data_IF_271844260232
#
_entry.id   IF_271844260232
#
_cell.length_a   1.000
_cell.length_b   1.000
_cell.length_c   1.000
_cell.angle_alpha   90.00
_cell.angle_beta   90.00
_cell.angle_gamma   90.00
#
_symmetry.space_group_name_H-M   'P 1'
#
loop_
_entity.id
_entity.type
_entity.pdbx_description
1 polymer ?
#
# COMPACT_ATOMS: atom_id res chain seq x y z
N UNK A 1 -1.42 -6.95 28.95
CA UNK A 1 -2.71 -8.02 29.23
C UNK A 1 -3.93 -7.68 28.78
N UNK A 2 -4.39 -8.44 28.15
CA UNK A 2 -5.19 -8.43 27.15
C UNK A 2 -6.57 -8.54 28.24
N UNK A 3 -7.86 -8.17 28.44
CA UNK A 3 -9.11 -8.20 29.40
C UNK A 3 -9.77 -8.33 28.66
N UNK A 4 -11.08 -10.32 29.26
CA UNK A 4 -11.54 -10.18 28.50
C UNK A 4 -12.99 -9.44 29.40
N UNK A 5 -13.46 -8.76 28.20
CA UNK A 5 -15.18 -7.92 28.42
C UNK A 5 -16.24 -8.51 29.47
N UNK A 6 -16.15 -9.73 28.80
CA UNK A 6 -17.14 -10.77 29.30
C UNK A 6 -17.09 -11.39 30.77
N UNK A 7 -15.56 -11.52 31.11
CA UNK A 7 -15.17 -11.73 31.91
C UNK A 7 -14.39 -10.73 33.46
N UNK A 8 -14.92 -9.83 32.99
CA UNK A 8 -14.51 -8.59 34.04
C UNK A 8 -15.76 -7.52 34.45
N UNK A 9 -16.14 -7.67 35.91
CA UNK A 9 -16.97 -6.74 36.41
C UNK A 9 -15.81 -5.27 36.58
N UNK A 10 -16.07 -4.06 35.66
CA UNK A 10 -15.98 -3.27 35.06
C UNK A 10 -15.80 -2.42 36.65
N UNK A 11 -15.62 -2.12 38.07
CA UNK A 11 -15.57 -1.39 39.02
C UNK A 11 -14.36 -0.45 38.62
N UNK A 12 -14.01 -0.44 37.92
CA UNK A 12 -12.53 0.68 38.17
C UNK A 12 -12.49 1.02 36.41
N UNK A 13 -12.63 2.11 35.83
CA UNK A 13 -12.67 2.05 34.55
C UNK A 13 -11.19 3.03 34.63
N UNK A 14 -10.44 3.17 35.17
CA UNK A 14 -9.05 3.92 35.28
C UNK A 14 -7.82 2.95 35.16
N UNK A 15 -8.31 1.68 35.12
CA UNK A 15 -7.03 0.85 34.94
C UNK A 15 -6.84 0.48 33.36
N UNK A 16 -7.63 1.19 32.99
CA UNK A 16 -7.11 1.02 30.88
C UNK A 16 -6.29 2.08 30.30
N UNK A 17 -4.81 2.25 31.59
CA UNK A 17 -4.07 3.20 31.01
C UNK A 17 -3.37 2.47 30.01
N UNK A 18 -3.67 3.38 28.45
CA UNK A 18 -2.46 2.94 27.20
C UNK A 18 -1.25 3.22 27.94
N UNK A 19 -0.57 2.41 27.77
CA UNK A 19 1.23 3.09 27.98
C UNK A 19 1.32 4.12 26.76
N UNK A 20 1.13 5.35 27.57
CA UNK A 20 1.99 6.47 26.96
C UNK A 20 3.13 6.13 26.49
N UNK A 21 3.47 5.35 25.36
CA UNK A 21 4.95 5.52 24.62
C UNK A 21 4.60 7.41 23.72
N UNK A 22 5.50 7.82 24.00
CA UNK A 22 5.89 9.12 23.59
C UNK A 22 6.05 9.26 22.33
N UNK A 23 5.33 9.77 21.01
CA UNK A 23 6.33 9.42 19.59
C UNK A 23 7.16 10.18 19.62
N UNK A 24 8.39 10.03 19.41
CA UNK A 24 9.83 11.21 19.42
C UNK A 24 9.64 11.04 17.35
N UNK A 25 8.43 12.07 17.27
CA UNK A 25 8.59 13.04 15.74
C UNK A 25 9.63 14.27 15.68
N UNK A 26 10.27 14.06 15.22
CA UNK A 26 11.52 14.77 14.78
C UNK A 26 12.87 14.75 15.55
N UNK A 27 13.15 13.70 16.51
CA UNK A 27 14.12 13.88 17.81
C UNK A 27 14.30 15.23 18.64
N UNK A 28 12.77 15.42 19.00
CA UNK A 28 12.32 16.39 19.86
C UNK A 28 12.94 15.82 21.35
N UNK A 29 12.90 14.41 21.75
CA UNK A 29 13.24 14.09 22.76
C UNK A 29 14.35 13.77 23.05
N UNK A 30 15.43 14.13 22.68
CA UNK A 30 17.06 14.07 22.68
C UNK A 30 17.39 15.43 21.78
N UNK A 31 18.13 16.05 22.77
CA UNK A 31 18.78 17.45 22.51
C UNK A 31 20.61 16.96 21.28
N UNK A 32 20.53 16.06 21.07
CA UNK A 32 21.80 15.71 20.38
C UNK A 32 21.77 16.10 19.27
N UNK A 33 22.08 17.15 18.88
CA UNK A 33 22.72 17.85 17.47
C UNK A 33 23.44 16.61 16.00
N UNK A 34 22.50 16.29 15.59
CA UNK A 34 22.89 15.20 14.61
C UNK A 34 23.48 15.75 13.67
N UNK A 35 25.17 15.59 13.07
CA UNK A 35 25.71 16.28 12.09
C UNK A 35 24.33 16.53 11.00
N UNK A 36 24.87 17.78 10.64
CA UNK A 36 23.92 18.31 9.23
C UNK A 36 24.15 17.00 8.35
N UNK A 37 23.39 16.48 8.38
CA UNK A 37 22.97 15.28 6.82
C UNK A 37 23.59 15.36 5.57
N UNK A 38 24.52 14.59 4.69
CA UNK A 38 25.20 14.63 3.89
C UNK A 38 24.56 14.41 2.92
N UNK A 39 23.11 14.81 3.08
CA UNK A 39 22.16 14.36 1.61
C UNK A 39 22.47 15.90 0.93
N UNK A 40 22.49 15.36 -0.41
CA UNK A 40 22.93 16.57 -1.62
C UNK A 40 24.17 17.49 -1.19
N UNK A 41 25.18 16.73 -0.80
CA UNK A 41 26.61 17.31 -1.09
C UNK A 41 27.20 16.96 -2.40
N UNK A 42 27.81 17.84 -3.04
CA UNK A 42 28.41 17.21 -4.64
C UNK A 42 28.93 16.00 -4.70
N UNK A 43 29.33 15.88 -4.11
CA UNK A 43 30.52 14.58 -3.80
C UNK A 43 29.88 13.63 -3.09
N UNK A 44 28.98 13.90 -2.22
CA UNK A 44 28.98 12.93 -0.61
C UNK A 44 28.01 11.38 -1.01
N UNK A 45 27.53 11.09 -2.23
CA UNK A 45 27.33 10.14 -2.44
C UNK A 45 27.16 9.64 -4.21
N UNK A 46 29.05 9.54 -4.33
CA UNK A 46 28.55 8.10 -5.43
C UNK A 46 28.10 6.71 -4.82
N UNK A 47 27.36 6.97 -5.99
CA UNK A 47 26.02 5.41 -5.28
C UNK A 47 26.75 4.53 -5.16
N UNK A 48 27.76 4.08 -4.02
CA UNK A 48 27.81 2.54 -3.59
C UNK A 48 26.84 1.68 -3.98
N UNK A 49 25.47 2.37 -2.97
CA UNK A 49 24.58 1.38 -3.46
C UNK A 49 24.29 0.82 -5.08
N UNK A 50 24.39 1.77 -5.43
CA UNK A 50 24.57 1.52 -7.04
C UNK A 50 25.60 0.35 -7.83
N UNK A 51 26.60 0.25 -6.98
CA UNK A 51 27.40 -1.06 -7.45
C UNK A 51 27.21 -2.33 -7.31
N UNK A 52 26.27 -2.82 -6.27
CA UNK A 52 25.54 -4.02 -6.32
C UNK A 52 25.48 -4.42 -7.32
N UNK A 53 25.52 -5.96 -7.61
CA UNK A 53 25.14 -6.35 -8.64
C UNK A 53 23.89 -7.23 -8.53
N UNK A 54 22.98 -7.03 -7.94
CA UNK A 54 21.93 -7.63 -7.38
C UNK A 54 20.68 -6.61 -7.23
N UNK A 55 20.97 -5.55 -8.14
CA UNK A 55 19.65 -4.70 -8.30
C UNK A 55 18.83 -5.18 -9.12
N UNK A 56 17.14 -5.43 -8.30
CA UNK A 56 16.34 -5.82 -9.08
C UNK A 56 15.60 -4.18 -9.41
N UNK A 57 15.37 -4.49 -10.83
CA UNK A 57 14.51 -3.12 -11.47
C UNK A 57 12.86 -3.52 -11.41
N UNK A 58 12.26 -2.87 -10.17
CA UNK A 58 10.90 -2.79 -10.09
C UNK A 58 9.85 -2.02 -10.94
N UNK A 59 9.02 -2.82 -12.35
CA UNK A 59 8.32 -2.20 -13.04
C UNK A 59 7.25 -0.85 -12.22
N UNK A 60 7.34 0.27 -12.87
CA UNK A 60 6.60 1.06 -12.43
C UNK A 60 5.47 1.02 -13.06
N UNK A 61 3.78 1.09 -12.81
CA UNK A 61 3.07 0.96 -13.32
C UNK A 61 2.34 2.33 -13.65
N UNK A 62 1.71 2.89 -14.86
CA UNK A 62 1.30 4.33 -14.85
C UNK A 62 -0.32 4.54 -14.49
N UNK A 63 -0.51 5.24 -13.49
CA UNK A 63 -1.78 5.61 -12.51
C UNK A 63 -2.68 5.56 -14.25
N UNK A 64 -4.47 4.70 -13.47
CA UNK A 64 -5.51 5.06 -14.12
C UNK A 64 -5.45 6.43 -15.18
N UNK A 65 -5.30 7.83 -13.95
CA UNK A 65 -5.74 9.56 -14.50
C UNK A 65 -4.75 9.51 -15.02
N UNK A 66 -3.73 8.56 -15.85
CA UNK A 66 -2.76 8.93 -16.97
C UNK A 66 -3.14 8.91 -18.01
N UNK A 67 -3.36 10.47 -18.62
CA UNK A 67 -3.87 10.78 -19.99
C UNK A 67 -3.27 9.57 -21.43
N UNK A 68 -1.99 9.47 -20.80
CA UNK A 68 -1.21 8.54 -22.42
C UNK A 68 -1.96 7.02 -22.25
N UNK A 69 -2.82 6.53 -21.32
CA UNK A 69 -3.40 5.26 -21.41
C UNK A 69 -4.72 5.35 -21.86
N UNK A 70 -4.55 4.04 -22.77
CA UNK A 70 -5.72 3.75 -24.01
C UNK A 70 -6.73 3.08 -23.20
N UNK A 71 -7.83 2.80 -23.22
CA UNK A 71 -8.58 1.92 -22.72
C UNK A 71 -8.27 0.26 -23.21
N UNK A 72 -8.55 0.11 -22.06
CA UNK A 72 -8.25 -1.67 -22.17
C UNK A 72 -9.16 -2.92 -23.39
N UNK A 73 -9.28 -3.35 -23.76
CA UNK A 73 -10.41 -4.36 -24.27
C UNK A 73 -10.35 -5.68 -23.30
N UNK A 74 -11.78 -5.67 -22.74
CA UNK A 74 -12.04 -7.12 -22.18
C UNK A 74 -13.05 -7.29 -23.22
N UNK A 75 -13.31 -8.55 -23.48
CA UNK A 75 -14.06 -9.16 -24.39
C UNK A 75 -14.52 -8.47 -25.38
N UNK A 76 -15.78 -7.91 -25.68
CA UNK A 76 -16.14 -6.90 -26.30
C UNK A 76 -15.97 -5.30 -26.32
N UNK A 77 -15.99 -5.12 -25.16
CA UNK A 77 -16.19 -3.87 -24.37
C UNK A 77 -14.78 -3.29 -24.15
N UNK A 78 -14.83 -2.09 -24.38
CA UNK A 78 -13.41 -1.34 -23.97
C UNK A 78 -13.67 -0.65 -22.41
N UNK A 79 -12.45 -0.48 -21.95
CA UNK A 79 -12.38 -0.40 -20.40
C UNK A 79 -11.61 1.17 -19.70
N UNK A 80 -12.15 1.99 -19.40
CA UNK A 80 -11.07 3.27 -18.87
C UNK A 80 -11.06 2.72 -17.44
N UNK A 81 -10.18 3.25 -16.68
CA UNK A 81 -9.62 3.06 -15.12
C UNK A 81 -9.31 4.52 -14.80
N UNK A 82 -9.96 4.86 -14.11
CA UNK A 82 -9.54 6.76 -12.89
C UNK A 82 -9.38 5.82 -11.53
N UNK A 83 -8.35 6.81 -10.94
CA UNK A 83 -8.52 6.91 -9.76
C UNK A 83 -7.58 5.99 -8.83
N UNK A 84 -7.14 5.24 -10.02
CA UNK A 84 -6.34 3.67 -9.08
C UNK A 84 -5.20 3.89 -8.27
N UNK A 85 -4.95 5.06 -7.64
CA UNK A 85 -3.43 5.18 -6.87
C UNK A 85 -3.39 4.11 -5.92
N UNK A 86 -4.88 3.49 -4.91
CA UNK A 86 -5.00 3.10 -4.09
C UNK A 86 -4.16 1.63 -4.42
N UNK A 87 -4.94 0.84 -5.47
CA UNK A 87 -4.23 -0.21 -5.95
C UNK A 87 -3.32 -0.43 -6.65
N UNK A 88 -2.66 0.73 -7.69
CA UNK A 88 -1.19 1.04 -7.95
C UNK A 88 -0.13 0.82 -6.99
N UNK A 89 -1.02 1.62 -5.49
CA UNK A 89 0.24 1.48 -4.16
C UNK A 89 0.29 0.31 -3.43
N UNK A 90 -0.86 -0.68 -3.45
CA UNK A 90 -0.96 -1.93 -3.03
C UNK A 90 -0.02 -2.86 -3.90
N UNK A 91 -0.25 -2.76 -5.49
CA UNK A 91 0.54 -3.74 -5.82
C UNK A 91 1.79 -3.34 -6.37
N UNK A 92 2.05 -2.36 -6.20
CA UNK A 92 3.50 -1.86 -6.18
C UNK A 92 4.88 -2.48 -4.76
N UNK A 93 4.27 -2.31 -3.80
CA UNK A 93 4.32 -2.71 -2.08
C UNK A 93 4.31 -4.38 -2.15
N UNK A 94 3.75 -5.34 -3.02
CA UNK A 94 3.88 -6.75 -2.94
C UNK A 94 4.19 -6.85 -4.10
N UNK A 95 4.94 -5.80 -5.10
CA UNK A 95 6.02 -6.37 -6.12
C UNK A 95 7.53 -6.15 -5.42
N UNK A 96 7.62 -5.13 -5.02
CA UNK A 96 8.69 -4.40 -3.72
C UNK A 96 8.80 -5.76 -2.94
N UNK A 97 8.15 -6.46 -2.13
CA UNK A 97 8.30 -7.34 -1.27
C UNK A 97 8.27 -8.66 -1.95
N UNK A 98 7.91 -8.85 -3.02
CA UNK A 98 8.12 -9.99 -3.82
C UNK A 98 10.17 -10.31 -4.35
N UNK A 99 10.48 -9.20 -4.52
CA UNK A 99 12.08 -9.06 -4.21
C UNK A 99 12.57 -9.22 -2.91
N UNK A 100 11.99 -8.48 -1.96
CA UNK A 100 12.47 -8.37 -0.69
C UNK A 100 12.79 -9.69 0.61
N UNK A 101 11.28 -11.02 0.05
CA UNK A 101 10.95 -11.52 1.09
C UNK A 101 10.53 -12.87 0.52
N UNK A 102 11.51 -14.09 0.56
CA UNK A 102 10.71 -15.58 0.17
C UNK A 102 9.57 -15.86 0.55
N UNK A 103 9.02 -15.38 1.55
CA UNK A 103 7.57 -15.95 1.97
C UNK A 103 6.89 -15.39 0.93
N UNK A 104 6.71 -13.94 0.54
CA UNK A 104 6.08 -13.52 -0.07
C UNK A 104 5.87 -13.95 -1.82
N UNK A 105 7.04 -14.16 -2.35
CA UNK A 105 7.79 -14.82 -4.00
C UNK A 105 7.36 -16.35 -3.65
N UNK A 106 7.10 -17.18 -2.19
CA UNK A 106 6.43 -18.49 -2.50
C UNK A 106 5.16 -18.37 -2.26
N UNK A 107 4.32 -17.32 -1.62
CA UNK A 107 2.82 -17.26 -1.36
C UNK A 107 2.44 -16.70 -2.88
N UNK A 108 3.03 -15.82 -3.72
CA UNK A 108 2.74 -15.52 -4.87
C UNK A 108 2.83 -16.68 -6.01
N UNK A 109 3.72 -17.51 -5.81
CA UNK A 109 3.93 -18.63 -6.86
C UNK A 109 3.14 -19.84 -6.66
N UNK A 110 2.57 -19.91 -4.93
CA UNK A 110 2.01 -21.42 -5.08
C UNK A 110 0.19 -21.03 -4.54
N UNK A 111 0.12 -19.73 -5.06
CA UNK A 111 -1.26 -19.35 -5.45
C UNK A 111 -1.80 -19.28 -6.60
N UNK A 112 -2.75 -19.58 -7.24
CA UNK A 112 -2.98 -19.93 -8.62
C UNK A 112 -4.24 -19.58 -8.62
N UNK A 113 -5.44 -19.54 -7.94
CA UNK A 113 -7.01 -18.67 -7.78
C UNK A 113 -6.90 -17.29 -8.00
N UNK A 114 -5.73 -17.09 -7.66
CA UNK A 114 -5.64 -15.21 -7.06
C UNK A 114 -5.10 -14.28 -7.89
N UNK A 115 -6.16 -13.63 -9.48
CA UNK A 115 -5.61 -12.66 -10.29
C UNK A 115 -4.48 -11.32 -9.81
N UNK A 116 -4.42 -11.59 -8.53
CA UNK A 116 -3.70 -10.18 -7.77
C UNK A 116 -2.14 -10.96 -8.27
N UNK A 117 -2.24 -11.98 -7.39
CA UNK A 117 -1.21 -13.01 -8.08
C UNK A 117 -0.34 -12.98 -8.80
N UNK A 118 -1.30 -13.38 -10.36
CA UNK A 118 -0.92 -13.56 -11.65
C UNK A 118 -0.63 -12.23 -11.84
N UNK A 119 -0.81 -11.76 -11.66
CA UNK A 119 -0.58 -9.77 -12.30
C UNK A 119 0.68 -9.50 -12.02
N UNK A 120 1.21 -9.89 -10.24
CA UNK A 120 2.73 -9.66 -9.83
C UNK A 120 3.53 -10.96 -10.50
N UNK A 121 3.15 -12.00 -10.74
CA UNK A 121 4.01 -13.26 -11.60
C UNK A 121 4.18 -12.29 -13.18
N UNK A 122 3.36 -12.03 -13.62
CA UNK A 122 3.79 -11.33 -15.30
C UNK A 122 4.32 -10.18 -14.67
N UNK A 123 4.27 -9.42 -14.21
CA UNK A 123 4.93 -8.06 -14.37
C UNK A 123 6.30 -8.12 -13.48
N UNK A 124 7.01 -9.19 -12.67
CA UNK A 124 8.10 -9.57 -12.17
C UNK A 124 8.58 -10.43 -13.45
N UNK A 125 8.29 -10.98 -14.19
CA UNK A 125 8.80 -11.94 -14.75
C UNK A 125 9.16 -11.33 -16.43
N UNK A 126 8.25 -10.81 -16.82
CA UNK A 126 8.15 -9.97 -18.20
C UNK A 126 7.77 -8.13 -17.94
N UNK A 127 8.42 -7.68 -16.56
CA UNK A 127 7.75 -5.96 -17.21
C UNK A 127 6.70 -5.78 -17.33
N UNK A 128 6.03 -4.72 -17.19
CA UNK A 128 4.57 -3.96 -17.58
C UNK A 128 4.50 -4.30 -19.47
N UNK A 129 3.58 -4.81 -19.78
CA UNK A 129 2.90 -4.98 -21.03
C UNK A 129 0.97 -4.35 -21.08
N UNK A 130 0.81 -4.58 -22.33
CA UNK A 130 -0.47 -4.58 -22.10
C UNK A 130 -1.38 -5.75 -21.39
N UNK A 131 -0.63 -6.77 -21.35
CA UNK A 131 -1.55 -7.39 -20.23
C UNK A 131 -1.23 -7.37 -19.12
N UNK A 132 -0.53 -6.94 -18.90
CA UNK A 132 -0.39 -6.08 -17.30
C UNK A 132 -1.45 -5.36 -16.86
N UNK A 133 -1.79 -4.26 -17.95
CA UNK A 133 -3.15 -3.46 -17.76
C UNK A 133 -4.16 -3.70 -18.05
N UNK A 134 -4.60 -5.03 -18.60
CA UNK A 134 -5.62 -6.05 -18.81
C UNK A 134 -5.84 -6.14 -17.58
N UNK A 135 -5.10 -7.29 -16.81
CA UNK A 135 -5.05 -8.11 -15.41
C UNK A 135 -5.38 -6.76 -14.69
N UNK A 136 -5.17 -6.07 -14.44
CA UNK A 136 -5.55 -5.01 -13.71
C UNK A 136 -7.03 -4.31 -13.69
N UNK A 137 -7.38 -4.56 -14.99
CA UNK A 137 -8.51 -3.77 -15.32
C UNK A 137 -9.66 -4.94 -14.93
N UNK A 138 -9.18 -6.15 -15.28
CA UNK A 138 -10.18 -7.41 -14.67
C UNK A 138 -10.17 -7.55 -13.36
N UNK A 139 -9.21 -6.94 -12.70
CA UNK A 139 -9.19 -7.40 -11.42
C UNK A 139 -10.49 -6.16 -10.87
N UNK A 140 -10.44 -4.74 -11.28
CA UNK A 140 -10.86 -3.89 -10.91
C UNK A 140 -12.40 -3.51 -11.38
N UNK A 141 -12.47 -4.38 -12.12
CA UNK A 141 -13.97 -4.49 -12.86
C UNK A 141 -14.73 -5.58 -11.97
N UNK A 142 -14.30 -6.32 -10.95
CA UNK A 142 -15.11 -7.47 -10.14
C UNK A 142 -14.89 -6.70 -9.00
N UNK A 143 -14.62 -5.54 -8.95
CA UNK A 143 -14.49 -4.91 -7.42
C UNK A 143 -15.68 -3.39 -7.18
N UNK A 144 -15.60 -2.67 -8.84
CA UNK A 144 -16.31 -1.54 -8.61
C UNK A 144 -17.19 -1.60 -9.62
N UNK A 145 -18.01 -0.69 -9.42
CA UNK A 145 -19.25 -0.25 -10.52
C UNK A 145 -18.61 1.01 -11.47
N UNK A 146 -19.40 0.24 -12.62
CA UNK A 146 -18.86 0.86 -14.17
C UNK A 146 -19.84 1.71 -14.14
N UNK A 147 -19.42 2.47 -15.10
CA UNK A 147 -20.19 3.94 -15.90
C UNK A 147 -20.47 3.94 -17.37
N UNK A 148 -20.89 3.48 -18.44
CA UNK A 148 -20.77 3.71 -19.70
C UNK A 148 -20.85 5.03 -20.60
N UNK A 149 -20.12 5.09 -21.30
CA UNK A 149 -19.81 6.35 -21.79
C UNK A 149 -19.85 6.16 -23.11
N UNK A 150 -19.95 7.35 -23.92
CA UNK A 150 -19.90 7.36 -25.52
C UNK A 150 -19.07 6.44 -26.15
N UNK A 151 -19.34 5.91 -27.27
CA UNK A 151 -18.47 5.34 -28.01
C UNK A 151 -18.56 3.47 -27.60
N UNK A 152 -18.88 3.31 -26.75
CA UNK A 152 -18.87 2.01 -26.60
C UNK A 152 -17.72 1.64 -25.49
N UNK A 153 -17.45 2.72 -24.41
CA UNK A 153 -16.34 2.86 -23.48
C UNK A 153 -16.96 2.46 -22.23
N UNK A 154 -16.27 1.76 -21.22
CA UNK A 154 -16.86 1.85 -19.78
C UNK A 154 -15.71 2.11 -19.20
N UNK A 155 -16.08 3.22 -18.40
CA UNK A 155 -15.27 3.96 -17.02
C UNK A 155 -15.77 3.49 -15.78
N UNK A 156 -14.56 2.55 -15.24
CA UNK A 156 -14.44 2.34 -13.81
C UNK A 156 -13.99 3.41 -12.85
N UNK A 157 -14.71 3.92 -11.71
CA UNK A 157 -13.70 4.73 -11.27
C UNK A 157 -13.12 3.84 -10.12
N UNK A 158 -12.24 4.25 -9.79
CA UNK A 158 -11.56 3.26 -8.69
C UNK A 158 -11.29 4.05 -6.85
N UNK A 159 -11.74 5.27 -7.25
CA UNK A 159 -11.39 6.03 -5.73
C UNK A 159 -11.87 5.29 -4.48
N UNK A 160 -11.23 4.72 -3.76
CA UNK A 160 -11.21 4.47 -2.72
C UNK A 160 -10.32 3.96 -1.41
N UNK A 161 -10.84 4.03 -0.10
CA UNK A 161 -9.69 3.78 0.67
C UNK A 161 -8.73 2.85 0.46
N UNK A 162 -7.02 2.49 1.02
CA UNK A 162 -6.35 1.26 0.85
C UNK A 162 -7.59 -0.09 2.15
N UNK A 163 -8.13 0.66 2.84
CA UNK A 163 -8.73 -0.33 3.94
C UNK A 163 -9.59 -1.08 3.29
N UNK A 164 -10.53 -0.28 2.58
CA UNK A 164 -11.61 -1.17 1.52
C UNK A 164 -11.14 -2.12 0.63
N UNK A 165 -10.04 -1.45 -0.35
CA UNK A 165 -9.36 -2.26 -1.12
C UNK A 165 -8.76 -3.79 -0.66
N UNK A 166 -8.05 -3.22 0.22
CA UNK A 166 -7.08 -4.44 1.13
C UNK A 166 -8.47 -5.96 1.77
N UNK A 167 -9.49 -5.12 2.17
CA UNK A 167 -10.55 -6.56 2.95
C UNK A 167 -11.15 -7.15 1.40
N UNK A 168 -11.70 -6.53 0.30
CA UNK A 168 -11.91 -6.71 -0.79
C UNK A 168 -11.12 -7.76 -1.82
N UNK A 169 -10.12 -7.42 -1.75
CA UNK A 169 -8.42 -7.90 -2.47
C UNK A 169 -8.16 -9.30 -1.92
N UNK A 170 -8.44 -8.88 -0.80
CA UNK A 170 -7.54 -10.39 0.18
C UNK A 170 -8.51 -11.00 1.00
N UNK A 171 -9.83 -11.02 0.85
CA UNK A 171 -10.91 -11.32 1.85
C UNK A 171 -10.37 -13.07 1.95
N UNK A 172 -10.02 -13.75 1.13
CA UNK A 172 -9.23 -15.27 1.22
C UNK A 172 -8.06 -15.63 1.92
N UNK A 173 -7.45 -14.21 1.41
CA UNK A 173 -5.44 -14.48 2.32
C UNK A 173 -5.60 -13.51 3.18
N UNK A 174 -5.78 -13.64 4.46
CA UNK A 174 -5.78 -13.04 5.32
C UNK A 174 -3.93 -12.66 5.45
N UNK A 175 -3.44 -11.56 5.62
CA UNK A 175 -1.89 -11.54 6.73
C UNK A 175 -2.19 -11.64 7.94
N UNK A 176 -2.98 -11.59 8.43
CA UNK A 176 -2.74 -12.22 10.17
C UNK A 176 -4.47 -12.70 10.71
N UNK A 177 -4.71 -13.65 11.31
CA UNK A 177 -5.23 -14.07 11.92
C UNK A 177 -5.26 -14.09 13.14
N UNK A 178 -5.99 -13.37 14.31
CA UNK A 178 -5.22 -13.58 15.44
C UNK A 178 -6.76 -14.45 16.22
N UNK A 179 -5.87 -15.20 17.34
CA UNK A 179 -7.14 -15.73 17.79
C UNK A 179 -6.84 -15.59 19.20
N UNK A 180 -8.27 -14.87 20.22
CA UNK A 180 -8.15 -14.43 21.69
C UNK A 180 -8.54 -15.07 22.52
N UNK A 181 -8.23 -16.13 23.40
CA UNK A 181 -8.49 -17.43 24.11
C UNK A 181 -8.54 -16.45 25.51
N UNK A 182 -9.60 -16.83 26.68
CA UNK A 182 -9.77 -16.56 27.90
C UNK A 182 -9.56 -17.74 28.28
N UNK A 183 -8.92 -17.34 29.86
CA UNK A 183 -8.42 -18.54 30.36
C UNK A 183 -9.64 -18.83 31.51
N UNK A 184 -10.47 -18.01 31.68
CA UNK A 184 -12.13 -18.83 31.97
C UNK A 184 -12.60 -18.86 31.29
N UNK A 185 -12.68 -19.50 30.34
CA UNK A 185 -13.80 -20.74 29.21
C UNK A 185 -14.84 -19.88 28.71
N UNK A 186 -13.89 -18.37 28.52
CA UNK A 186 -15.12 -17.70 27.44
C UNK A 186 -14.61 -18.25 25.98
N UNK A 187 -15.71 -18.22 25.53
CA UNK A 187 -15.47 -18.54 23.90
C UNK A 187 -14.33 -17.77 23.02
N UNK A 188 -13.92 -18.82 21.92
CA UNK A 188 -12.87 -18.05 21.31
C UNK A 188 -13.06 -16.65 20.05
N UNK A 189 -12.19 -15.93 20.48
CA UNK A 189 -12.88 -14.64 19.64
C UNK A 189 -11.49 -14.87 18.54
N UNK A 190 -12.03 -15.28 17.36
CA UNK A 190 -11.67 -14.79 16.02
C UNK A 190 -11.32 -13.59 15.67
N UNK A 191 -10.15 -12.83 15.21
CA UNK A 191 -9.98 -11.68 15.05
C UNK A 191 -9.19 -11.90 13.55
N UNK A 192 -9.89 -11.78 12.08
CA UNK A 192 -9.17 -11.78 11.04
C UNK A 192 -8.48 -10.27 10.61
N UNK A 193 -7.10 -10.17 10.98
CA UNK A 193 -7.14 -8.77 10.13
C UNK A 193 -7.09 -8.39 9.12
N UNK A 194 -8.16 -7.63 8.70
CA UNK A 194 -8.08 -6.72 7.20
C UNK A 194 -8.96 -5.28 7.62
N UNK A 195 -8.70 -5.62 9.28
CA UNK A 195 -9.94 -3.76 9.33
C UNK A 195 -9.59 -2.96 9.51
N UNK A 196 -10.22 -2.03 9.13
CA UNK A 196 -9.95 -0.05 9.22
C UNK A 196 -9.30 -0.04 10.44
N UNK A 197 -7.75 0.27 11.01
CA UNK A 197 -7.41 1.35 11.66
C UNK A 197 -7.66 2.76 11.20
N UNK A 198 -8.51 3.26 12.49
CA UNK A 198 -8.97 4.44 12.23
C UNK A 198 -7.25 5.29 12.47
N UNK A 199 -6.73 5.59 11.56
CA UNK A 199 -5.66 6.96 11.93
C UNK A 199 -6.42 7.85 12.71
N UNK A 200 -5.82 7.67 13.81
CA UNK A 200 -5.76 8.42 15.15
C UNK A 200 -4.47 9.64 15.37
N UNK A 201 -4.39 10.53 13.74
CA UNK A 201 -3.81 11.61 13.92
C UNK A 201 -4.07 11.93 12.37
N UNK A 202 -4.56 13.50 12.21
CA UNK A 202 -4.61 14.29 11.22
C UNK A 202 -3.53 14.56 11.32
N UNK A 203 -2.13 13.79 9.99
CA UNK A 203 -1.42 14.83 9.75
C UNK A 203 -1.75 15.77 9.00
N UNK A 204 -1.39 17.32 9.97
CA UNK A 204 -1.68 18.35 9.25
C UNK A 204 -0.24 18.60 8.49
N UNK A 205 -0.31 17.94 6.89
CA UNK A 205 0.60 18.07 6.10
C UNK A 205 0.63 19.76 5.57
N UNK A 206 1.28 20.83 6.08
CA UNK A 206 1.40 21.76 5.52
C UNK A 206 2.01 21.55 4.07
N UNK A 207 1.99 21.77 2.83
CA UNK A 207 2.97 21.72 1.67
C UNK A 207 3.64 23.41 2.38
N UNK A 208 5.27 23.05 1.64
CA UNK A 208 5.70 24.11 1.49
C UNK A 208 5.13 25.48 1.07
N UNK A 209 5.01 26.29 1.13
CA UNK A 209 4.80 27.59 0.53
C UNK A 209 5.36 27.92 -0.55
N UNK A 210 6.83 27.22 -0.77
CA UNK A 210 7.28 27.28 -2.33
C UNK A 210 7.81 26.00 -2.43
N UNK A 211 7.63 25.35 -3.35
CA UNK A 211 8.25 24.20 -4.29
C UNK A 211 9.28 24.67 -5.01
N UNK A 212 10.36 24.79 -4.73
CA UNK A 212 11.80 25.11 -5.25
C UNK A 212 11.31 24.32 -6.79
N UNK A 213 11.10 24.63 -7.77
CA UNK A 213 11.04 24.42 -8.94
C UNK A 213 11.97 25.25 -9.74
N UNK A 214 13.19 24.37 -10.16
CA UNK A 214 13.13 23.82 -11.63
C UNK A 214 13.24 23.35 -12.52
N UNK A 215 11.96 22.79 -12.37
CA UNK A 215 11.08 22.92 -13.74
C UNK A 215 10.08 23.99 -14.28
N UNK A 216 10.31 24.01 -15.08
CA UNK A 216 9.58 25.24 -16.02
C UNK A 216 8.11 24.50 -17.04
N UNK A 217 8.35 23.05 -16.97
CA UNK A 217 6.81 22.37 -17.76
C UNK A 217 6.18 22.29 -16.93
N UNK A 218 4.90 22.43 -17.57
CA UNK A 218 3.20 22.40 -16.34
C UNK A 218 3.07 21.67 -16.59
N UNK A 219 3.30 20.51 -16.93
CA UNK A 219 3.02 19.00 -17.49
C UNK A 219 3.08 18.18 -16.41
N UNK A 220 3.74 18.25 -15.46
CA UNK A 220 3.47 16.69 -14.40
C UNK A 220 3.87 17.25 -12.73
N UNK A 221 2.23 17.42 -12.20
CA UNK A 221 2.06 17.49 -10.91
C UNK A 221 1.68 15.88 -10.71
N UNK A 222 2.71 15.10 -10.47
CA UNK A 222 2.07 13.89 -10.28
C UNK A 222 2.04 13.31 -8.70
N UNK A 223 0.93 12.97 -8.55
CA UNK A 223 0.73 12.56 -6.91
C UNK A 223 1.70 11.30 -6.40
N UNK A 224 2.56 11.51 -5.70
CA UNK A 224 3.65 10.60 -5.07
C UNK A 224 3.08 10.49 -4.25
N UNK A 225 2.86 8.68 -3.80
CA UNK A 225 2.72 8.25 -2.41
C UNK A 225 4.11 7.73 -2.04
N UNK A 226 4.55 8.08 -0.94
CA UNK A 226 5.98 7.49 -0.37
C UNK A 226 5.31 7.08 0.79
N UNK A 227 6.02 5.39 0.78
CA UNK A 227 5.47 4.73 1.67
C UNK A 227 7.37 4.71 2.38
N UNK A 228 7.68 5.09 3.21
CA UNK A 228 8.62 4.77 4.36
C UNK A 228 8.35 3.54 5.25
N UNK A 229 9.02 2.59 5.53
CA UNK A 229 9.10 1.49 6.07
C UNK A 229 10.39 1.81 7.15
N UNK A 230 10.44 1.40 8.23
CA UNK A 230 11.80 1.34 9.31
C UNK A 230 12.38 -0.25 9.69
N UNK A 231 13.19 -0.70 9.50
CA UNK A 231 13.29 -2.14 10.09
C UNK A 231 13.97 -1.95 11.76
N UNK A 232 13.45 -2.11 12.58
CA UNK A 232 13.58 -2.13 13.84
C UNK A 232 12.60 -2.87 14.81
N UNK A 233 12.52 -3.70 15.61
CA UNK A 233 12.15 -4.99 16.49
C UNK A 233 11.23 -3.93 16.95
N UNK A 234 9.79 -4.94 16.91
CA UNK A 234 8.36 -4.04 18.11
C UNK A 234 8.75 -4.88 19.23
#
# INVERSE_FOLDING_TARGET
QRICIDCHNINNVQDIIATKEVEDWRGLATVDKQPKGRYLQKDSIQNEFLLDTNIHKIPIIKNGNNMSLKPVKIEKNNYSLTNTCAFDSILQLFIAAYFDTETIKLFVHNVSDFKFCELIKEMVSYGIKKSSYRLRAMILKDLFTSKELPNNCILINCEVSIGFLCRNLFQKYPSFREISKCEKGCPERFKTMMDEYKLAGLINFKSPAKQTRHSTDIQDIGHYTAISYRRGKW
#
